data_IF_625157195641
#
_entry.id   IF_625157195641
#
_cell.length_a   1.000
_cell.length_b   1.000
_cell.length_c   1.000
_cell.angle_alpha   90.00
_cell.angle_beta   90.00
_cell.angle_gamma   90.00
#
_symmetry.space_group_name_H-M   'P 1'
#
loop_
_entity.id
_entity.type
_entity.pdbx_description
1 polymer ?
#
# COMPACT_ATOMS: atom_id res chain seq x y z
N UNK A 1 22.71 17.12 3.69
CA UNK A 1 22.31 18.80 3.87
C UNK A 1 20.87 18.25 5.16
N UNK A 2 20.96 18.96 5.89
CA UNK A 2 19.49 19.20 6.70
C UNK A 2 19.37 20.46 7.29
N UNK A 3 18.11 20.40 6.16
CA UNK A 3 17.10 22.07 6.31
C UNK A 3 16.98 21.62 7.69
N UNK A 4 17.25 22.37 8.61
CA UNK A 4 16.95 21.96 10.25
C UNK A 4 15.44 23.70 10.16
N UNK A 5 14.22 23.38 11.26
CA UNK A 5 13.58 23.92 10.46
C UNK A 5 13.22 25.25 10.72
N UNK A 6 12.80 26.09 9.98
CA UNK A 6 12.59 27.55 9.67
C UNK A 6 12.58 28.13 8.07
N UNK A 7 11.36 28.13 7.78
CA UNK A 7 10.98 28.88 6.56
C UNK A 7 10.77 27.99 5.27
N UNK A 8 9.35 27.63 5.02
CA UNK A 8 8.44 26.82 4.31
C UNK A 8 8.95 27.43 2.88
N UNK A 9 8.96 28.88 2.61
CA UNK A 9 9.69 29.74 1.51
C UNK A 9 10.45 29.60 1.19
N UNK A 10 11.83 29.15 1.97
CA UNK A 10 13.34 28.91 1.46
C UNK A 10 13.02 27.51 0.73
N UNK A 11 12.35 26.70 1.63
CA UNK A 11 12.29 25.54 1.46
C UNK A 11 12.10 25.06 -0.10
N UNK A 12 10.68 25.55 -0.43
CA UNK A 12 9.97 26.22 -1.62
C UNK A 12 10.92 26.28 -2.70
N UNK A 13 11.83 27.50 -2.50
CA UNK A 13 12.86 27.96 -3.56
C UNK A 13 13.77 27.30 -3.64
N UNK A 14 14.19 26.18 -2.85
CA UNK A 14 15.57 25.76 -3.13
C UNK A 14 15.17 24.28 -3.45
N UNK A 15 14.11 23.53 -3.22
CA UNK A 15 13.57 22.57 -3.91
C UNK A 15 13.93 22.16 -5.60
N UNK A 16 13.54 22.58 -6.37
CA UNK A 16 13.67 22.82 -7.86
C UNK A 16 15.08 22.68 -8.29
N UNK A 17 15.51 23.55 -7.17
CA UNK A 17 17.55 23.28 -7.54
C UNK A 17 18.21 21.80 -7.40
N UNK A 18 16.97 21.42 -6.07
CA UNK A 18 17.60 19.65 -6.08
C UNK A 18 16.93 18.47 -6.72
N UNK A 19 16.33 18.93 -7.98
CA UNK A 19 15.21 18.29 -8.89
C UNK A 19 16.20 17.79 -10.14
N UNK A 20 15.94 16.29 -10.31
CA UNK A 20 17.01 16.38 -11.88
C UNK A 20 15.83 15.22 -12.82
N UNK A 21 15.94 15.50 -14.12
CA UNK A 21 15.36 14.54 -14.99
C UNK A 21 14.14 15.07 -15.20
N UNK A 22 13.33 13.74 -14.84
CA UNK A 22 11.70 13.85 -15.14
C UNK A 22 10.98 14.50 -14.23
N UNK A 23 11.70 14.45 -12.71
CA UNK A 23 11.25 15.21 -11.83
C UNK A 23 11.28 16.39 -11.65
N UNK A 24 12.47 17.07 -12.65
CA UNK A 24 12.60 18.89 -12.44
C UNK A 24 11.22 19.18 -13.96
N UNK A 25 11.32 18.34 -15.08
CA UNK A 25 9.91 18.72 -16.01
C UNK A 25 8.51 18.54 -15.37
N UNK A 26 8.51 17.55 -14.35
CA UNK A 26 7.08 17.45 -13.86
C UNK A 26 6.99 19.05 -13.40
N UNK A 27 7.87 19.38 -12.59
CA UNK A 27 7.36 20.52 -11.39
C UNK A 27 7.80 21.66 -13.16
N UNK A 28 7.94 21.60 -13.39
CA UNK A 28 7.33 22.90 -14.64
C UNK A 28 6.36 22.67 -15.67
N UNK A 29 5.62 21.89 -15.02
CA UNK A 29 4.08 21.19 -15.43
C UNK A 29 2.87 21.97 -14.35
N UNK A 30 3.59 22.28 -13.42
CA UNK A 30 2.65 23.03 -12.03
C UNK A 30 1.89 24.09 -12.49
N UNK A 31 0.59 24.12 -12.19
CA UNK A 31 -0.13 25.20 -12.30
C UNK A 31 0.61 26.44 -11.27
N UNK A 32 0.54 27.68 -12.07
CA UNK A 32 0.93 28.92 -11.43
C UNK A 32 0.51 28.74 -10.11
N UNK A 33 0.85 29.03 -8.85
CA UNK A 33 0.58 29.32 -7.45
C UNK A 33 -0.22 28.17 -6.59
N UNK A 34 -0.06 26.65 -7.48
CA UNK A 34 -0.55 25.24 -6.96
C UNK A 34 0.11 24.97 -5.51
N UNK A 35 1.37 25.18 -5.30
CA UNK A 35 2.17 24.93 -4.22
C UNK A 35 2.25 26.57 -3.39
N UNK A 36 1.70 26.84 -2.34
CA UNK A 36 1.86 27.72 -1.37
C UNK A 36 2.56 27.66 -0.22
N UNK A 37 3.01 26.25 0.56
CA UNK A 37 4.18 25.43 1.21
C UNK A 37 5.29 24.60 1.01
N UNK A 38 6.01 24.38 1.81
CA UNK A 38 6.66 23.40 1.11
C UNK A 38 5.70 22.13 1.70
N UNK A 39 4.70 21.95 2.37
CA UNK A 39 4.06 20.98 2.43
C UNK A 39 2.91 20.24 1.24
N UNK A 40 2.66 21.44 0.79
CA UNK A 40 1.59 21.25 -0.88
C UNK A 40 2.94 21.02 -2.07
N UNK A 41 4.03 20.97 -1.84
CA UNK A 41 5.50 20.36 -2.56
C UNK A 41 5.42 19.35 -2.29
N UNK A 42 5.68 18.99 -0.88
CA UNK A 42 6.16 17.23 -0.71
C UNK A 42 5.23 16.53 -0.84
N UNK A 43 3.59 17.00 -0.36
CA UNK A 43 2.58 16.62 -0.99
C UNK A 43 2.44 15.73 -2.22
N UNK A 44 2.40 17.26 -3.20
CA UNK A 44 2.51 16.79 -4.81
C UNK A 44 3.86 15.97 -5.35
N UNK A 45 4.68 16.87 -4.79
CA UNK A 45 5.76 15.46 -5.02
C UNK A 45 5.33 14.12 -4.98
N UNK A 46 5.68 13.81 -3.24
CA UNK A 46 5.30 12.34 -2.80
C UNK A 46 3.97 11.51 -4.11
N UNK A 47 2.66 12.29 -4.42
CA UNK A 47 1.50 11.51 -5.52
C UNK A 47 2.25 11.93 -6.62
N UNK A 48 3.12 12.19 -7.28
CA UNK A 48 3.12 11.88 -8.75
C UNK A 48 4.79 11.16 -8.74
N UNK A 49 5.28 10.73 -7.71
CA UNK A 49 6.51 10.47 -7.61
C UNK A 49 6.59 9.15 -6.93
N UNK A 50 5.47 9.03 -5.76
CA UNK A 50 5.65 7.93 -4.99
C UNK A 50 4.57 6.97 -5.95
N UNK A 51 5.74 5.37 -6.27
CA UNK A 51 5.11 4.57 -7.14
C UNK A 51 4.23 3.84 -5.87
N UNK A 52 3.99 4.04 -5.32
CA UNK A 52 3.03 3.49 -4.26
C UNK A 52 2.72 4.00 -3.18
N UNK A 53 1.45 4.84 -3.84
CA UNK A 53 0.51 4.78 -3.13
C UNK A 53 -0.04 3.50 -3.31
N UNK A 54 0.14 2.54 -2.07
CA UNK A 54 -0.17 1.18 -1.90
C UNK A 54 -1.40 1.03 -2.14
N UNK A 55 -2.29 0.63 -3.50
CA UNK A 55 -3.28 0.51 -4.29
C UNK A 55 -4.05 0.17 -2.93
N UNK A 56 -4.98 1.17 -2.91
CA UNK A 56 -5.80 0.66 -1.91
C UNK A 56 -6.69 -0.60 -2.20
N UNK A 57 -6.75 -1.89 -2.00
CA UNK A 57 -7.49 -2.65 -2.07
C UNK A 57 -9.36 -2.15 -1.28
N UNK A 58 -10.22 -2.57 -2.79
CA UNK A 58 -11.31 -2.58 -1.82
C UNK A 58 -11.91 -4.19 -1.14
N UNK A 59 -12.90 -4.49 -0.64
CA UNK A 59 -13.68 -5.40 0.22
C UNK A 59 -13.64 -6.52 -1.14
N UNK A 60 -13.61 -5.88 -2.30
CA UNK A 60 -13.74 -6.90 -3.58
C UNK A 60 -12.82 -7.56 -3.62
N UNK A 61 -11.73 -7.13 -3.68
CA UNK A 61 -10.09 -7.55 -3.87
C UNK A 61 -9.70 -9.09 -3.11
N UNK A 62 -10.24 -8.91 -1.69
CA UNK A 62 -10.20 -9.57 -0.53
C UNK A 62 -10.53 -11.29 -1.42
N UNK A 63 -11.69 -11.13 -1.95
CA UNK A 63 -12.28 -12.20 -2.32
C UNK A 63 -11.37 -13.02 -3.58
N UNK A 64 -10.44 -12.84 -4.55
CA UNK A 64 -9.51 -13.15 -4.94
C UNK A 64 -8.53 -13.84 -4.48
N UNK A 65 -8.52 -13.46 -3.05
CA UNK A 65 -7.30 -14.15 -2.07
C UNK A 65 -7.39 -15.81 -2.00
N UNK A 66 -6.99 -16.03 -2.63
CA UNK A 66 -7.62 -17.92 -2.61
C UNK A 66 -6.13 -18.49 -2.26
N UNK A 67 -6.33 -19.57 -0.99
CA UNK A 67 -5.40 -20.40 -0.84
C UNK A 67 -4.74 -21.33 -1.74
N UNK A 68 -3.69 -21.28 -2.24
CA UNK A 68 -2.63 -22.20 -2.81
C UNK A 68 -2.82 -23.53 -2.72
N UNK A 69 -2.62 -24.41 -3.78
CA UNK A 69 -2.87 -25.79 -3.60
C UNK A 69 -1.67 -26.63 -2.51
N UNK A 70 -0.01 -26.18 -2.43
CA UNK A 70 1.10 -26.25 -1.82
C UNK A 70 1.11 -25.19 -0.94
N UNK A 71 0.06 -24.84 -0.44
CA UNK A 71 -0.01 -23.06 0.64
C UNK A 71 -0.45 -23.65 1.64
N UNK A 72 0.74 -23.22 2.70
CA UNK A 72 0.21 -23.85 4.11
C UNK A 72 -0.85 -22.74 4.81
N UNK A 73 -1.45 -23.28 5.66
CA UNK A 73 -2.83 -21.97 6.26
C UNK A 73 -2.27 -20.57 6.95
N UNK A 74 -0.93 -21.00 7.64
CA UNK A 74 -0.01 -19.62 7.96
C UNK A 74 0.47 -18.48 6.83
N UNK A 75 0.92 -19.83 5.92
CA UNK A 75 1.24 -18.50 4.66
C UNK A 75 0.12 -17.86 3.67
N UNK A 76 -0.91 -18.43 3.82
CA UNK A 76 -2.36 -17.75 3.01
C UNK A 76 -2.75 -16.86 4.34
N UNK A 77 -3.12 -17.05 5.60
CA UNK A 77 -3.29 -15.84 6.65
C UNK A 77 -2.05 -14.80 6.42
N UNK A 78 -1.26 -15.21 6.10
CA UNK A 78 -0.12 -14.36 6.66
C UNK A 78 -0.24 -13.39 5.07
N UNK A 79 -0.52 -14.03 3.91
CA UNK A 79 -0.81 -13.05 2.45
C UNK A 79 -2.41 -11.89 2.67
N UNK A 80 -3.09 -13.04 3.05
CA UNK A 80 -4.99 -12.51 3.77
C UNK A 80 -4.69 -11.15 4.61
N UNK A 81 -3.66 -11.13 5.49
CA UNK A 81 -3.58 -10.09 6.65
C UNK A 81 -2.55 -8.72 6.08
N UNK A 82 -2.36 -8.94 5.03
CA UNK A 82 -1.54 -8.24 4.85
C UNK A 82 -2.13 -6.98 3.29
N UNK A 83 -2.90 -8.37 3.38
CA UNK A 83 -4.44 -7.69 2.16
C UNK A 83 -5.17 -6.69 2.89
N UNK A 84 -5.83 -7.16 3.83
CA UNK A 84 -6.57 -6.78 5.10
C UNK A 84 -5.99 -4.90 5.32
N UNK A 85 -4.94 -5.24 5.71
CA UNK A 85 -4.51 -3.71 6.18
C UNK A 85 -4.67 -2.94 5.05
N UNK A 86 -4.52 -2.72 3.98
CA UNK A 86 -4.38 -2.07 3.05
C UNK A 86 -6.36 -1.74 2.67
N UNK A 87 -6.97 -1.86 3.43
CA UNK A 87 -8.57 -1.60 2.69
C UNK A 87 -8.73 -0.45 3.63
N UNK A 88 -9.55 0.67 3.03
CA UNK A 88 -9.39 1.98 3.32
C UNK A 88 -10.45 1.82 4.80
N UNK A 89 -11.77 0.38 4.42
CA UNK A 89 -12.89 -0.06 5.48
C UNK A 89 -13.11 -0.94 5.74
N UNK A 90 -13.00 -1.69 6.99
CA UNK A 90 -13.18 -2.55 7.36
C UNK A 90 -14.01 -2.81 7.90
N UNK A 91 -15.37 -3.65 7.51
CA UNK A 91 -15.91 -4.35 7.38
C UNK A 91 -15.91 -5.55 7.79
N UNK A 92 -15.58 -5.74 8.96
CA UNK A 92 -15.30 -7.25 9.68
C UNK A 92 -16.01 -8.55 8.82
N UNK A 93 -17.41 -8.33 8.68
CA UNK A 93 -18.20 -9.59 8.15
C UNK A 93 -17.80 -9.63 7.04
N UNK A 94 -16.86 -8.75 5.96
CA UNK A 94 -16.85 -8.92 4.90
C UNK A 94 -15.74 -9.80 4.63
N UNK A 95 -14.40 -9.52 5.40
CA UNK A 95 -13.27 -10.08 5.82
C UNK A 95 -13.41 -11.28 5.97
N UNK A 96 -14.29 -11.80 7.23
CA UNK A 96 -14.75 -13.23 7.24
C UNK A 96 -15.62 -14.16 6.34
N UNK A 97 -16.13 -13.47 5.58
CA UNK A 97 -16.91 -14.35 4.28
C UNK A 97 -15.51 -14.20 3.36
N UNK A 98 -14.67 -13.53 3.23
CA UNK A 98 -13.34 -13.45 1.94
C UNK A 98 -12.54 -14.05 1.92
N UNK A 99 -12.00 -14.77 3.65
CA UNK A 99 -11.64 -15.43 4.23
C UNK A 99 -11.97 -16.96 3.67
N UNK A 100 -13.23 -16.71 4.55
CA UNK A 100 -13.95 -18.75 4.06
C UNK A 100 -14.10 -18.83 2.81
N UNK A 101 -14.04 -17.77 1.89
CA UNK A 101 -14.25 -18.30 0.55
C UNK A 101 -13.31 -18.73 0.01
N UNK A 102 -12.34 -17.65 0.37
CA UNK A 102 -10.53 -17.99 -0.29
C UNK A 102 -10.41 -19.43 0.27
N UNK A 103 -10.45 -20.01 1.24
CA UNK A 103 -10.08 -21.40 2.14
C UNK A 103 -10.14 -22.53 0.71
N UNK A 104 -9.42 -23.23 0.53
CA UNK A 104 -9.58 -24.57 0.20
C UNK A 104 -10.46 -25.68 0.78
N UNK A 105 -11.15 -25.84 0.12
CA UNK A 105 -11.89 -27.09 1.20
C UNK A 105 -10.97 -28.36 0.89
N UNK A 106 -9.85 -29.02 1.92
CA UNK A 106 -9.15 -29.78 1.75
C UNK A 106 -8.84 -30.18 2.76
N UNK A 107 -8.73 -31.90 3.19
CA UNK A 107 -8.59 -32.47 4.04
C UNK A 107 -7.67 -32.35 5.35
N UNK A 108 -8.33 -31.36 6.98
CA UNK A 108 -7.74 -31.99 7.68
C UNK A 108 -6.82 -33.67 7.67
N UNK A 109 -6.05 -33.93 6.66
CA UNK A 109 -5.33 -35.31 7.05
C UNK A 109 -4.52 -35.07 8.47
N UNK A 110 -5.54 -35.58 9.71
CA UNK A 110 -4.88 -36.02 10.51
C UNK A 110 -3.83 -37.19 10.23
N UNK A 111 -2.94 -37.90 10.88
CA UNK A 111 -2.18 -38.93 10.68
C UNK A 111 -2.63 -39.61 11.80
N UNK A 112 -3.42 -40.20 11.69
CA UNK A 112 -4.30 -41.35 12.49
C UNK A 112 -2.69 -42.23 12.76
N UNK A 113 -2.49 -42.74 13.89
CA UNK A 113 -1.75 -43.58 14.29
C UNK A 113 -2.08 -44.78 14.29
N UNK A 114 -1.40 -45.57 13.24
CA UNK A 114 -1.97 -46.95 12.75
C UNK A 114 -0.83 -47.40 14.18
N UNK A 115 -1.75 -48.28 15.17
CA UNK A 115 -1.33 -49.37 15.99
C UNK A 115 -0.49 -50.63 15.15
N UNK A 116 0.56 -49.92 15.30
CA UNK A 116 1.40 -51.76 15.73
C UNK A 116 1.99 -51.70 17.03
#
# INVERSE_FOLDING_TARGET
>A
MYISGGNDRLSCKLFPGMLRGVAMQWMATLPPRSIQTFKDLAGSFLSQFAANKVKRLEVADLFDIRQAERESLKNYLARFNNATVRVDNPDQKFFVKAFQKGLRAGSFRMPWPSEN
#
